data_IF_242075555584
#
_entry.id   IF_242075555584
#
_cell.length_a   1.000
_cell.length_b   1.000
_cell.length_c   1.000
_cell.angle_alpha   90.00
_cell.angle_beta   90.00
_cell.angle_gamma   90.00
#
_symmetry.space_group_name_H-M   'P 1'
#
loop_
_entity.id
_entity.type
_entity.pdbx_description
1 polymer ?
#
# COMPACT_ATOMS: atom_id res chain seq x y z
N UNK A 1 11.57 -2.74 6.61
CA UNK A 1 12.39 -1.64 7.35
C UNK A 1 11.58 -1.06 8.42
N UNK A 2 10.13 -1.08 8.39
CA UNK A 2 9.47 -0.29 9.28
C UNK A 2 9.52 -0.68 10.84
N UNK A 3 10.10 -2.20 11.09
CA UNK A 3 9.83 -2.93 12.39
C UNK A 3 11.36 -3.70 12.11
N UNK A 4 12.24 -3.32 11.46
CA UNK A 4 13.31 -3.51 11.92
C UNK A 4 14.36 -2.67 12.48
N UNK A 5 14.88 -3.60 13.62
CA UNK A 5 15.91 -2.56 14.76
C UNK A 5 17.03 -1.63 13.61
N UNK A 6 17.24 -0.66 14.46
CA UNK A 6 18.43 -0.01 13.58
C UNK A 6 19.78 -0.89 13.60
N UNK A 7 20.11 -1.12 12.18
CA UNK A 7 21.23 -2.05 12.06
C UNK A 7 22.02 -2.19 10.20
N UNK A 8 23.06 -2.65 10.47
CA UNK A 8 23.31 -2.50 9.34
C UNK A 8 22.77 -2.98 8.26
N UNK A 9 21.57 -4.09 8.30
CA UNK A 9 20.96 -4.31 7.70
C UNK A 9 19.74 -3.20 7.01
N UNK A 10 19.40 -2.43 8.37
CA UNK A 10 18.29 -1.33 8.57
C UNK A 10 18.84 -0.32 7.47
N UNK A 11 20.01 0.28 7.74
CA UNK A 11 20.48 1.07 7.03
C UNK A 11 21.20 1.02 5.56
N UNK A 12 21.68 -0.22 5.06
CA UNK A 12 21.60 -0.56 3.73
C UNK A 12 20.28 -0.46 2.97
N UNK A 13 19.04 -0.79 4.00
CA UNK A 13 17.85 -0.82 2.92
C UNK A 13 17.22 0.63 3.13
N UNK A 14 17.79 1.29 4.07
CA UNK A 14 17.36 3.06 3.71
C UNK A 14 18.15 3.24 3.06
N UNK A 15 19.37 3.17 2.22
CA UNK A 15 20.30 3.73 1.25
C UNK A 15 19.57 2.86 0.19
N UNK A 16 19.59 2.10 -0.35
CA UNK A 16 18.65 1.41 -1.31
C UNK A 16 17.56 2.77 -1.94
N UNK A 17 16.19 3.19 -0.89
CA UNK A 17 15.49 3.38 -0.99
C UNK A 17 15.49 4.81 -1.18
N UNK A 18 16.82 5.48 -0.35
CA UNK A 18 16.64 6.69 -0.70
C UNK A 18 17.46 7.36 -2.08
N UNK A 19 18.66 6.33 -2.87
CA UNK A 19 19.70 6.66 -3.58
C UNK A 19 19.05 5.68 -4.58
N UNK A 20 18.14 4.68 -4.77
CA UNK A 20 17.60 4.12 -6.12
C UNK A 20 16.50 4.26 -6.30
N UNK A 21 15.47 4.07 -5.61
CA UNK A 21 13.87 4.17 -5.54
C UNK A 21 13.35 5.50 -5.75
N UNK A 22 13.15 6.41 -5.15
CA UNK A 22 12.78 7.94 -4.48
C UNK A 22 13.86 8.99 -4.63
N UNK A 23 15.26 9.19 -5.45
CA UNK A 23 15.61 10.28 -5.19
C UNK A 23 15.05 10.88 -6.09
N UNK A 24 15.29 12.18 -6.18
CA UNK A 24 14.47 13.10 -6.74
C UNK A 24 14.44 12.88 -8.61
N UNK A 25 15.79 12.35 -9.17
CA UNK A 25 15.50 12.51 -10.55
C UNK A 25 14.68 11.14 -10.76
N UNK A 26 14.73 10.49 -10.36
CA UNK A 26 13.49 8.94 -10.13
C UNK A 26 12.32 9.61 -10.43
N UNK A 27 12.43 10.30 -9.58
CA UNK A 27 10.58 10.89 -9.04
C UNK A 27 10.36 11.91 -10.17
N UNK A 28 11.25 12.75 -10.75
CA UNK A 28 10.93 13.74 -11.75
C UNK A 28 10.56 12.84 -12.71
N UNK A 29 11.65 12.28 -13.57
CA UNK A 29 11.22 10.81 -14.55
C UNK A 29 9.68 10.12 -14.32
N UNK A 30 9.62 9.93 -13.12
CA UNK A 30 8.78 9.12 -13.38
C UNK A 30 7.31 10.26 -12.87
N UNK A 31 7.30 11.71 -13.12
CA UNK A 31 6.00 12.87 -13.25
C UNK A 31 5.10 12.45 -14.18
N UNK A 32 5.72 12.21 -15.05
CA UNK A 32 4.21 12.24 -16.36
C UNK A 32 3.04 10.64 -15.79
N UNK A 33 3.73 9.71 -15.47
CA UNK A 33 2.85 8.71 -15.16
C UNK A 33 2.44 9.06 -13.83
N UNK A 34 3.06 9.71 -12.91
CA UNK A 34 1.84 10.16 -12.11
C UNK A 34 1.11 11.32 -12.31
N UNK A 35 0.98 12.19 -12.99
CA UNK A 35 -0.30 13.02 -13.66
C UNK A 35 -1.08 12.34 -14.50
N UNK A 36 -0.82 11.03 -15.54
CA UNK A 36 -1.65 9.88 -15.70
C UNK A 36 -2.62 9.64 -14.88
N UNK A 37 -2.20 9.11 -13.66
CA UNK A 37 -2.63 8.90 -12.60
C UNK A 37 -4.13 9.43 -11.64
N UNK A 38 -3.29 10.63 -11.60
CA UNK A 38 -4.34 11.61 -11.16
C UNK A 38 -5.28 12.53 -12.33
N UNK A 39 -4.83 12.18 -13.69
CA UNK A 39 -6.13 12.59 -14.16
C UNK A 39 -7.20 11.44 -14.33
N UNK A 40 -6.79 10.54 -14.35
CA UNK A 40 -7.64 8.62 -13.59
C UNK A 40 -8.63 9.35 -12.94
N UNK A 41 -8.11 9.53 -11.51
CA UNK A 41 -8.89 9.90 -10.54
C UNK A 41 -9.93 10.99 -10.37
N UNK A 42 -9.29 12.02 -11.02
CA UNK A 42 -10.48 13.12 -11.29
C UNK A 42 -11.85 12.33 -12.14
N UNK A 43 -11.19 11.61 -13.46
CA UNK A 43 -12.16 10.93 -14.64
C UNK A 43 -12.74 9.93 -13.50
N UNK A 44 -12.68 9.19 -12.70
CA UNK A 44 -13.57 8.81 -11.89
C UNK A 44 -14.49 9.69 -11.34
N UNK A 45 -13.94 10.74 -10.43
CA UNK A 45 -14.65 11.28 -9.43
C UNK A 45 -15.58 12.09 -10.12
N UNK A 46 -15.46 12.66 -11.54
CA UNK A 46 -16.33 13.58 -12.21
C UNK A 46 -17.60 12.21 -13.04
N UNK A 47 -17.24 10.86 -13.10
CA UNK A 47 -18.32 10.16 -13.82
C UNK A 47 -19.10 9.45 -12.18
N UNK A 48 -18.93 10.01 -10.74
CA UNK A 48 -19.78 9.44 -9.83
C UNK A 48 -20.18 10.78 -9.57
N UNK A 49 -19.92 12.01 -9.68
CA UNK A 49 -20.32 13.00 -9.84
C UNK A 49 -21.71 13.30 -10.73
N UNK A 50 -21.29 12.45 -11.87
CA UNK A 50 -22.45 12.89 -12.81
C UNK A 50 -23.73 11.58 -12.67
N UNK A 51 -23.15 10.64 -12.22
CA UNK A 51 -24.19 9.38 -12.10
C UNK A 51 -24.94 9.66 -10.18
N UNK A 52 -24.36 10.65 -9.82
CA UNK A 52 -25.14 11.28 -8.31
C UNK A 52 -24.45 10.62 -7.28
N UNK A 53 -23.54 9.49 -7.94
CA UNK A 53 -22.51 8.80 -6.55
C UNK A 53 -22.01 9.07 -5.62
N UNK A 54 -22.06 8.72 -4.28
CA UNK A 54 -20.92 9.03 -3.18
C UNK A 54 -19.71 9.28 -3.52
N UNK A 55 -18.33 9.05 -3.52
CA UNK A 55 -17.35 9.02 -3.82
C UNK A 55 -16.68 8.27 -2.79
N UNK A 56 -16.41 7.12 -2.84
CA UNK A 56 -15.76 7.02 -1.45
C UNK A 56 -14.01 7.12 -1.34
N UNK A 57 -13.42 8.43 -0.61
CA UNK A 57 -12.72 8.99 -0.72
C UNK A 57 -11.56 7.63 0.08
N UNK A 58 -11.86 7.00 0.74
CA UNK A 58 -10.63 6.28 1.24
C UNK A 58 -10.17 5.09 0.18
N UNK A 59 -11.40 5.01 -0.05
CA UNK A 59 -10.71 3.64 -1.41
C UNK A 59 -9.84 4.07 -2.30
N UNK A 60 -10.71 5.24 -2.25
CA UNK A 60 -9.47 6.12 -3.98
C UNK A 60 -8.49 6.45 -3.57
N UNK A 61 -7.89 6.96 -2.45
CA UNK A 61 -6.96 7.46 -1.89
C UNK A 61 -5.68 6.30 -1.95
N UNK A 62 -6.57 5.12 -1.23
CA UNK A 62 -5.74 4.14 -1.10
C UNK A 62 -5.36 3.32 -2.65
N UNK A 63 -6.19 3.62 -3.35
CA UNK A 63 -6.03 2.94 -4.71
C UNK A 63 -4.96 4.04 -5.49
N UNK A 64 -5.12 5.46 -5.67
CA UNK A 64 -4.30 5.80 -6.06
C UNK A 64 -2.54 5.78 -5.42
N UNK A 65 -2.54 5.59 -4.16
CA UNK A 65 -1.77 5.56 -3.56
C UNK A 65 -0.78 4.63 -3.93
N UNK A 66 -1.51 2.78 -3.72
CA UNK A 66 -1.48 1.75 -4.45
C UNK A 66 -0.27 1.55 -5.82
N UNK A 67 -1.03 2.45 -6.89
CA UNK A 67 -0.73 2.55 -8.33
C UNK A 67 0.14 3.41 -8.44
N UNK A 68 0.16 4.56 -7.61
CA UNK A 68 1.76 5.19 -7.78
C UNK A 68 3.23 4.08 -7.34
N UNK A 69 2.98 3.84 -5.95
CA UNK A 69 3.66 2.85 -5.49
C UNK A 69 4.37 2.14 -6.25
N UNK A 70 3.36 1.29 -6.95
CA UNK A 70 3.71 0.13 -7.86
C UNK A 70 4.02 0.13 -9.03
N UNK A 71 3.40 1.35 -9.79
CA UNK A 71 4.54 2.28 -11.05
C UNK A 71 5.65 1.99 -10.75
N UNK A 72 6.42 2.79 -9.65
CA UNK A 72 7.24 3.60 -9.32
C UNK A 72 8.68 1.95 -8.88
N UNK A 73 7.71 1.30 -8.28
CA UNK A 73 8.54 0.33 -7.68
C UNK A 73 8.99 -0.84 -8.81
N UNK A 74 8.02 -1.01 -9.81
CA UNK A 74 7.79 -2.29 -10.43
C UNK A 74 7.41 -2.22 -11.84
N UNK A 75 7.35 -1.11 -11.95
CA UNK A 75 6.33 -0.12 -13.66
C UNK A 75 5.66 -1.31 -13.70
N UNK A 76 4.88 -1.79 -12.94
CA UNK A 76 3.68 -2.54 -13.34
C UNK A 76 2.34 -1.39 -12.62
N UNK A 77 0.98 -1.55 -13.54
CA UNK A 77 -0.22 -0.87 -13.11
C UNK A 77 -0.81 -1.57 -12.75
N UNK A 78 -0.88 -1.90 -10.95
CA UNK A 78 -1.85 -2.31 -10.13
C UNK A 78 -2.98 -1.72 -9.88
N UNK A 79 -3.52 -0.54 -10.89
CA UNK A 79 -4.95 -0.17 -10.84
C UNK A 79 -5.57 -0.93 -11.75
N UNK A 80 -5.39 -1.66 -12.48
CA UNK A 80 -6.20 -2.05 -13.66
C UNK A 80 -7.46 -3.00 -12.97
N UNK A 81 -8.53 -2.53 -13.24
CA UNK A 81 -9.39 -3.06 -12.67
C UNK A 81 -9.99 -4.83 -13.24
N UNK A 82 -9.45 -4.75 -14.59
CA UNK A 82 -9.43 -5.64 -15.30
C UNK A 82 -8.38 -7.04 -15.33
N UNK A 83 -6.99 -6.46 -14.56
CA UNK A 83 -6.12 -7.15 -14.39
C UNK A 83 -6.64 -7.92 -13.19
N UNK A 84 -6.49 -9.26 -13.16
CA UNK A 84 -6.67 -10.45 -11.84
C UNK A 84 -5.69 -10.46 -10.70
N UNK A 85 -4.60 -10.08 -11.26
CA UNK A 85 -3.17 -9.99 -10.20
C UNK A 85 -3.07 -8.39 -9.41
N UNK A 86 -3.73 -7.35 -10.56
CA UNK A 86 -3.76 -6.12 -9.59
C UNK A 86 -4.49 -6.38 -8.56
N UNK A 87 -6.09 -6.75 -8.70
CA UNK A 87 -6.99 -6.75 -7.85
C UNK A 87 -6.46 -7.58 -6.55
N UNK A 88 -5.71 -9.07 -6.96
CA UNK A 88 -5.05 -9.75 -6.07
C UNK A 88 -4.29 -9.46 -4.98
N UNK A 89 -3.58 -8.73 -5.44
CA UNK A 89 -2.27 -7.54 -5.23
C UNK A 89 -2.76 -6.83 -3.92
N UNK A 90 -4.07 -5.61 -4.58
CA UNK A 90 -4.57 -4.52 -4.07
C UNK A 90 -5.44 -4.97 -2.94
N UNK A 91 -6.32 -6.65 -2.87
CA UNK A 91 -6.99 -7.15 -1.40
C UNK A 91 -5.64 -7.41 -0.69
N UNK A 92 -4.74 -7.92 -0.75
CA UNK A 92 -3.76 -8.62 -0.36
C UNK A 92 -2.89 -7.42 0.66
N UNK A 93 -2.38 -6.61 0.42
CA UNK A 93 -2.33 -5.65 0.79
C UNK A 93 -3.13 -4.54 1.89
N UNK A 94 -4.30 -4.70 1.04
CA UNK A 94 -5.46 -4.16 2.17
C UNK A 94 -5.60 -4.60 3.05
N UNK A 95 -5.89 -6.19 3.24
CA UNK A 95 -6.02 -7.14 4.42
C UNK A 95 -5.01 -6.89 5.34
N UNK A 96 -3.84 -6.85 4.78
CA UNK A 96 -2.42 -6.79 6.01
C UNK A 96 -2.87 -5.46 6.68
N UNK A 97 -3.14 -3.96 5.63
CA UNK A 97 -3.52 -2.75 6.92
C UNK A 97 -4.68 -2.68 7.80
N UNK A 98 -5.63 -3.43 7.47
CA UNK A 98 -6.36 -4.47 7.87
C UNK A 98 -6.16 -4.42 9.87
N UNK A 99 -5.25 -5.79 9.15
CA UNK A 99 -4.88 -6.77 10.05
C UNK A 99 -3.95 -5.65 10.89
N UNK A 100 -3.07 -4.45 10.53
CA UNK A 100 -1.92 -4.38 11.52
C UNK A 100 -2.37 -2.99 12.31
N UNK A 101 -3.63 -2.26 11.68
CA UNK A 101 -4.06 -1.45 12.41
C UNK A 101 -5.31 -1.66 13.34
N UNK A 102 -5.25 -3.13 13.37
CA UNK A 102 -6.38 -3.55 14.59
C UNK A 102 -5.65 -2.91 15.95
N UNK A 103 -6.23 -2.61 16.34
CA UNK A 103 -5.14 -2.70 18.46
C UNK A 103 -5.28 -4.38 18.84
N UNK A 104 -4.29 -4.55 18.91
CA UNK A 104 -3.72 -6.15 19.60
C UNK A 104 -3.78 -5.81 20.97
N UNK A 105 -3.91 -7.25 21.65
CA UNK A 105 -4.02 -7.60 22.66
C UNK A 105 -2.49 -7.78 23.43
N UNK A 106 -1.92 -8.66 22.36
CA UNK A 106 -0.59 -9.35 22.14
C UNK A 106 0.75 -8.56 22.66
N UNK A 107 0.20 -7.04 22.33
CA UNK A 107 1.32 -6.18 22.21
C UNK A 107 1.35 -5.34 23.34
N UNK A 108 -0.01 -5.44 24.19
CA UNK A 108 0.15 -4.43 25.68
C UNK A 108 0.05 -5.50 26.64
N UNK A 109 0.16 -7.27 26.37
CA UNK A 109 -0.41 -8.01 27.12
C UNK A 109 1.27 -9.25 26.81
N UNK A 110 2.02 -9.17 27.05
CA UNK A 110 3.37 -10.48 26.81
C UNK A 110 3.10 -11.71 26.92
N UNK A 111 1.77 -12.17 27.69
CA UNK A 111 1.42 -13.67 27.64
C UNK A 111 0.44 -14.05 27.21
N UNK A 112 -0.10 -13.03 26.32
CA UNK A 112 -1.23 -13.48 25.00
C UNK A 112 -0.33 -13.46 23.80
N UNK A 113 1.18 -13.08 23.78
CA UNK A 113 1.71 -13.38 22.65
C UNK A 113 1.79 -14.48 21.80
N UNK A 114 1.84 -15.66 23.01
CA UNK A 114 1.89 -17.07 21.90
C UNK A 114 0.30 -18.10 21.75
N UNK A 115 -0.75 -17.03 22.53
CA UNK A 115 -1.97 -17.24 22.07
C UNK A 115 -2.15 -17.07 21.26
N UNK A 116 -1.91 -15.71 20.53
CA UNK A 116 -2.61 -15.00 19.65
C UNK A 116 -4.14 -14.63 19.17
N UNK A 117 -4.70 -14.55 20.85
CA UNK A 117 -6.39 -14.09 21.10
C UNK A 117 -7.23 -14.09 19.87
N UNK A 118 -6.27 -12.91 18.98
CA UNK A 118 -7.03 -11.88 17.81
C UNK A 118 -6.62 -12.94 16.57
N UNK A 119 -5.94 -13.46 16.41
CA UNK A 119 -5.73 -14.14 15.20
C UNK A 119 -4.85 -13.30 14.27
N UNK A 120 -4.45 -12.21 14.92
CA UNK A 120 -3.58 -10.81 13.63
C UNK A 120 -2.34 -11.87 12.86
N UNK A 121 -1.74 -12.43 14.05
CA UNK A 121 0.02 -12.78 13.94
C UNK A 121 -0.41 -13.85 13.00
N UNK A 122 -1.32 -14.87 12.69
CA UNK A 122 -1.85 -15.79 12.47
C UNK A 122 -2.21 -15.46 10.87
N UNK A 123 -3.14 -14.55 10.67
CA UNK A 123 -3.54 -13.69 9.60
C UNK A 123 -2.20 -13.17 8.53
N UNK A 124 -1.34 -12.08 9.67
CA UNK A 124 -0.43 -11.89 8.73
C UNK A 124 0.79 -12.53 8.14
N UNK A 125 0.99 -14.13 8.64
CA UNK A 125 1.80 -14.87 8.56
C UNK A 125 1.50 -16.15 7.49
N UNK A 126 0.12 -16.22 7.34
CA UNK A 126 -0.14 -17.42 6.54
C UNK A 126 -1.56 -17.16 5.53
N UNK A 127 -2.36 -15.81 5.87
CA UNK A 127 -3.40 -15.70 4.95
C UNK A 127 -3.03 -14.90 3.49
N UNK A 128 -1.44 -13.48 4.23
CA UNK A 128 -1.62 -12.56 3.67
C UNK A 128 0.17 -12.84 3.22
#
# INVERSE_FOLDING_TARGET
MAWIPVSARWRNLRKICNLQLFPPEVLDANQANRSVKVQKLIDNVNESMRAGEAVDIERAAFTIALNLLSQTIFSVDIADPSSETAREFKETVWGMFEETGKPNLADYFPLLRKLDPQGIKWRLTYHY
#
